data_IF_719536313925
#
_entry.id   IF_719536313925
#
_cell.length_a   1.000
_cell.length_b   1.000
_cell.length_c   1.000
_cell.angle_alpha   90.00
_cell.angle_beta   90.00
_cell.angle_gamma   90.00
#
_symmetry.space_group_name_H-M   'P 1'
#
loop_
_entity.id
_entity.type
_entity.pdbx_description
1 polymer ?
#
# COMPACT_ATOMS: atom_id res chain seq x y z
N UNK A 1 14.72 9.73 19.60
CA UNK A 1 13.61 9.80 18.90
C UNK A 1 12.50 9.65 20.03
N UNK A 2 12.50 8.82 20.90
CA UNK A 2 11.30 8.32 21.75
C UNK A 2 10.51 9.65 22.31
N UNK A 3 11.21 10.72 22.94
CA UNK A 3 10.69 11.60 23.57
C UNK A 3 9.96 12.89 22.87
N UNK A 4 10.33 12.81 21.09
CA UNK A 4 10.16 13.53 20.48
C UNK A 4 8.76 13.14 19.73
N UNK A 5 8.29 11.87 19.69
CA UNK A 5 7.20 11.80 19.46
C UNK A 5 6.48 11.71 20.31
N UNK A 6 6.37 12.67 21.18
CA UNK A 6 5.28 12.51 22.29
C UNK A 6 4.42 13.92 22.16
N UNK A 7 4.89 14.80 20.93
CA UNK A 7 4.60 15.93 20.64
C UNK A 7 3.90 15.75 19.63
N UNK A 8 2.59 16.26 19.18
CA UNK A 8 1.43 15.34 18.84
C UNK A 8 1.66 16.53 16.97
N UNK A 9 2.93 17.40 16.71
CA UNK A 9 3.30 17.68 15.76
C UNK A 9 4.36 17.04 15.15
N UNK A 10 5.08 16.52 16.10
CA UNK A 10 6.25 15.82 15.44
C UNK A 10 5.84 14.12 15.34
N UNK A 11 5.24 13.85 16.30
CA UNK A 11 4.90 12.49 16.35
C UNK A 11 4.34 11.77 14.69
N UNK A 12 4.02 12.20 13.86
CA UNK A 12 3.37 11.92 13.00
C UNK A 12 4.79 11.48 11.71
N UNK A 13 5.77 12.62 11.70
CA UNK A 13 7.15 12.22 11.35
C UNK A 13 8.08 11.43 11.54
N UNK A 14 8.15 11.23 13.07
CA UNK A 14 8.81 10.37 13.60
C UNK A 14 8.26 8.79 13.21
N UNK A 15 6.99 8.92 13.54
CA UNK A 15 6.30 7.49 12.92
C UNK A 15 6.47 7.10 11.70
N UNK A 16 6.33 8.25 10.57
CA UNK A 16 6.70 7.81 9.21
C UNK A 16 8.33 7.57 9.12
N UNK A 17 9.20 7.90 9.51
CA UNK A 17 11.05 8.01 9.60
C UNK A 17 11.15 6.16 10.04
N UNK A 18 10.98 6.00 11.25
CA UNK A 18 11.03 4.73 11.58
C UNK A 18 9.85 3.30 10.80
N UNK A 19 8.72 3.65 10.26
CA UNK A 19 8.51 2.69 9.16
C UNK A 19 9.00 2.28 8.25
N UNK A 20 9.62 3.68 7.84
CA UNK A 20 10.24 3.70 6.14
C UNK A 20 11.82 3.10 6.64
N UNK A 21 12.11 3.30 7.87
CA UNK A 21 13.87 2.83 8.33
C UNK A 21 13.43 1.25 8.33
N UNK A 22 12.26 0.94 9.09
CA UNK A 22 12.27 -0.79 9.03
C UNK A 22 12.17 -1.44 7.47
N UNK A 23 10.70 -0.94 6.60
CA UNK A 23 10.90 -1.79 5.17
C UNK A 23 11.95 -1.68 4.37
N UNK A 24 13.01 -0.19 4.46
CA UNK A 24 14.70 0.07 4.05
C UNK A 24 15.48 -0.84 4.59
N UNK A 25 15.23 -1.73 5.83
CA UNK A 25 16.07 -2.10 6.49
C UNK A 25 15.56 -3.86 5.81
N UNK A 26 14.47 -4.10 5.81
CA UNK A 26 13.59 -5.22 4.89
C UNK A 26 14.41 -5.51 3.52
N UNK A 27 14.02 -4.28 2.82
CA UNK A 27 14.63 -4.39 1.50
C UNK A 27 15.97 -4.73 1.44
N UNK A 28 17.12 -3.76 2.59
CA UNK A 28 18.36 -4.02 2.32
C UNK A 28 19.08 -5.36 2.65
N UNK A 29 18.09 -6.05 3.83
CA UNK A 29 18.56 -7.33 4.16
C UNK A 29 18.01 -8.49 3.24
N UNK A 30 16.80 -8.41 1.86
CA UNK A 30 17.27 -9.06 1.45
C UNK A 30 17.48 -8.95 -0.01
N UNK A 31 18.21 -7.77 0.06
CA UNK A 31 19.24 -8.30 -1.10
C UNK A 31 21.03 -8.21 -0.56
N UNK A 32 20.96 -8.07 0.80
CA UNK A 32 22.49 -8.67 1.60
C UNK A 32 23.21 -9.70 0.96
N UNK A 33 22.67 -10.75 0.18
CA UNK A 33 23.24 -11.27 -0.75
C UNK A 33 23.93 -11.11 -1.77
N UNK A 34 23.34 -9.84 -2.30
CA UNK A 34 23.78 -9.44 -3.94
C UNK A 34 24.56 -8.15 -3.50
N UNK A 35 24.65 -7.45 -2.20
CA UNK A 35 25.92 -6.62 -1.88
C UNK A 35 27.19 -7.44 -1.16
N UNK A 36 26.75 -8.95 -0.88
CA UNK A 36 28.14 -9.94 0.07
C UNK A 36 28.72 -10.33 -1.35
N UNK A 37 27.96 -10.57 -2.03
CA UNK A 37 28.70 -11.54 -3.71
C UNK A 37 29.63 -10.27 -4.63
N UNK A 38 28.73 -9.14 -4.60
CA UNK A 38 29.96 -8.16 -5.00
C UNK A 38 30.94 -7.42 -4.47
N UNK A 39 30.88 -7.37 -2.74
CA UNK A 39 32.13 -7.13 -1.91
C UNK A 39 33.09 -8.09 -1.92
N UNK A 40 32.59 -9.53 -1.70
CA UNK A 40 33.60 -10.48 -2.06
C UNK A 40 34.81 -10.16 -3.98
N UNK A 41 33.43 -10.46 -4.76
CA UNK A 41 33.98 -10.42 -5.51
C UNK A 41 35.07 -8.99 -5.73
N UNK A 42 34.74 -7.59 -5.45
CA UNK A 42 35.64 -6.49 -5.45
C UNK A 42 36.45 -6.89 -4.36
N UNK A 43 36.86 -7.65 -3.35
CA UNK A 43 37.80 -8.01 -2.74
C UNK A 43 38.98 -8.98 -3.30
N UNK A 44 39.06 -9.35 -4.62
CA UNK A 44 39.59 -10.88 -5.01
C UNK A 44 39.97 -9.91 -6.23
N UNK A 45 39.05 -8.80 -6.80
CA UNK A 45 39.94 -8.33 -7.99
C UNK A 45 40.33 -6.89 -7.66
N UNK A 46 40.55 -6.51 -6.66
CA UNK A 46 41.15 -4.65 -5.84
C UNK A 46 42.32 -5.67 -4.98
N UNK A 47 42.75 -6.24 -5.50
CA UNK A 47 43.78 -6.57 -3.61
C UNK A 47 44.45 -5.83 -3.71
N UNK A 48 44.92 -4.92 -4.68
CA UNK A 48 45.89 -3.97 -4.11
C UNK A 48 45.57 -2.65 -3.17
N UNK A 49 43.88 -2.52 -3.28
CA UNK A 49 43.67 -0.99 -2.54
C UNK A 49 43.02 -1.38 -1.34
N UNK A 50 43.34 -0.13 -0.26
CA UNK A 50 43.56 -0.41 1.37
C UNK A 50 42.02 -0.33 1.46
N UNK A 51 40.76 -0.01 0.65
CA UNK A 51 39.80 -0.35 0.73
C UNK A 51 39.38 -1.59 0.80
N UNK A 52 39.66 -2.38 0.01
CA UNK A 52 39.18 -3.75 0.20
C UNK A 52 40.00 -4.52 1.02
N UNK A 53 41.37 -4.57 1.65
CA UNK A 53 42.04 -4.74 2.51
C UNK A 53 41.24 -5.53 3.39
N UNK A 54 40.07 -5.57 4.18
CA UNK A 54 39.15 -6.52 4.89
C UNK A 54 37.66 -6.71 4.34
N UNK A 55 37.03 -7.26 4.50
CA UNK A 55 35.92 -7.49 3.98
C UNK A 55 34.67 -6.25 4.86
N UNK A 56 35.27 -6.08 5.89
CA UNK A 56 34.46 -4.80 6.47
C UNK A 56 34.38 -3.85 5.90
N UNK A 57 35.44 -3.36 5.60
CA UNK A 57 36.28 -2.02 4.90
C UNK A 57 35.57 -2.27 3.73
N UNK A 58 35.77 -2.94 3.06
CA UNK A 58 35.25 -3.75 1.55
C UNK A 58 33.31 -3.12 1.47
N UNK A 59 32.39 -3.93 2.75
CA UNK A 59 31.51 -3.60 2.27
C UNK A 59 30.91 -1.72 2.65
N UNK A 60 31.18 -1.34 3.34
CA UNK A 60 31.11 0.23 3.73
C UNK A 60 31.61 0.64 2.08
N UNK A 61 32.76 0.47 1.24
CA UNK A 61 32.67 0.83 0.23
C UNK A 61 31.71 0.46 -0.94
N UNK A 62 31.71 -0.61 -0.84
CA UNK A 62 30.37 -0.93 -1.81
C UNK A 62 28.92 0.00 -1.24
N UNK A 63 28.97 -0.36 0.03
CA UNK A 63 27.64 0.89 0.78
C UNK A 63 27.76 2.03 -0.14
N UNK A 64 29.29 2.78 0.12
CA UNK A 64 29.42 4.30 -0.35
C UNK A 64 29.06 4.35 -1.70
N UNK A 65 29.34 3.02 -2.59
CA UNK A 65 29.39 3.08 -4.28
C UNK A 65 27.81 3.05 -3.97
N UNK A 66 27.39 2.21 -3.79
CA UNK A 66 25.76 1.91 -3.89
C UNK A 66 24.86 3.21 -3.82
N UNK A 67 25.34 4.39 -2.63
CA UNK A 67 25.02 5.71 -2.67
C UNK A 67 25.24 6.77 -3.62
N UNK A 68 26.08 5.94 -4.60
CA UNK A 68 26.61 7.14 -5.38
C UNK A 68 27.63 7.68 -5.98
N UNK A 69 28.68 7.27 -4.64
CA UNK A 69 30.17 7.63 -4.72
C UNK A 69 30.90 6.53 -5.55
N UNK A 70 30.82 6.70 -6.78
CA UNK A 70 31.74 5.86 -7.83
C UNK A 70 33.24 6.29 -7.98
N UNK A 71 33.98 5.17 -7.82
CA UNK A 71 35.62 5.67 -7.82
C UNK A 71 35.93 4.71 -9.23
N UNK A 72 35.93 5.46 -10.08
CA UNK A 72 36.13 4.99 -11.14
C UNK A 72 37.74 4.98 -11.39
N UNK A 73 38.44 6.03 -11.02
CA UNK A 73 39.74 6.49 -10.76
C UNK A 73 40.94 5.38 -10.49
N UNK A 74 40.25 4.87 -9.37
CA UNK A 74 41.11 3.74 -8.81
C UNK A 74 41.31 2.26 -9.57
N UNK A 75 39.87 2.41 -10.58
CA UNK A 75 40.07 1.02 -11.69
C UNK A 75 40.77 1.21 -12.63
N UNK A 76 40.72 2.42 -13.36
CA UNK A 76 42.06 2.75 -14.31
C UNK A 76 43.52 2.32 -13.78
N UNK A 77 44.12 3.77 -12.62
CA UNK A 77 45.11 3.03 -12.07
C UNK A 77 45.60 2.16 -12.33
N UNK A 78 44.88 1.45 -11.82
CA UNK A 78 45.01 -0.43 -11.46
C UNK A 78 45.59 -1.27 -12.92
N UNK A 79 44.93 -0.32 -13.66
CA UNK A 79 44.94 -1.27 -15.52
C UNK A 79 46.73 -0.55 -15.92
N UNK A 80 46.75 0.57 -15.70
CA UNK A 80 48.07 0.93 -15.95
C UNK A 80 49.04 0.83 -15.36
N UNK A 81 49.23 0.32 -13.80
CA UNK A 81 50.04 0.00 -13.24
C UNK A 81 50.51 -1.62 -13.57
N UNK A 82 49.25 -2.44 -14.17
CA UNK A 82 50.10 -3.59 -14.75
C UNK A 82 50.39 -3.40 -15.96
N UNK A 83 50.36 -2.66 -16.47
CA UNK A 83 50.43 -2.61 -17.98
C UNK A 83 52.32 -2.38 -18.05
N UNK A 84 52.48 -1.66 -17.30
CA UNK A 84 54.25 -1.31 -16.60
C UNK A 84 55.01 -2.82 -16.60
N UNK A 85 54.48 -3.35 -15.57
CA UNK A 85 55.46 -4.66 -15.31
C UNK A 85 55.38 -5.32 -16.34
N UNK A 86 56.47 -5.83 -16.80
CA UNK A 86 57.64 -6.79 -17.74
C UNK A 86 58.12 -7.98 -17.06
N UNK A 87 57.01 -8.96 -16.66
CA UNK A 87 57.23 -10.27 -16.32
C UNK A 87 55.95 -10.74 -16.60
N UNK A 88 56.43 -12.33 -16.69
CA UNK A 88 55.46 -12.84 -17.75
C UNK A 88 54.04 -14.03 -17.53
N UNK A 89 52.79 -13.85 -18.45
CA UNK A 89 52.16 -14.60 -18.65
C UNK A 89 50.95 -13.77 -18.56
N UNK A 90 50.42 -13.24 -19.41
CA UNK A 90 49.01 -13.15 -20.50
C UNK A 90 47.65 -13.25 -19.58
N UNK A 91 47.47 -13.17 -18.42
CA UNK A 91 46.56 -13.54 -17.26
C UNK A 91 45.71 -12.09 -17.38
N UNK A 92 46.30 -11.22 -17.28
CA UNK A 92 46.15 -10.30 -16.56
C UNK A 92 45.10 -9.18 -17.57
N UNK A 93 45.36 -9.43 -18.92
CA UNK A 93 44.69 -8.46 -19.58
C UNK A 93 42.88 -9.45 -19.67
N UNK A 94 42.53 -10.73 -19.44
CA UNK A 94 40.87 -10.85 -19.17
C UNK A 94 40.45 -10.60 -17.69
N UNK A 95 41.15 -10.17 -17.12
CA UNK A 95 41.04 -10.13 -15.53
C UNK A 95 40.75 -8.58 -15.57
N UNK A 96 41.50 -7.83 -16.46
CA UNK A 96 40.98 -6.51 -16.72
C UNK A 96 39.28 -5.95 -17.50
N UNK A 97 39.31 -6.74 -18.29
CA UNK A 97 37.63 -7.14 -18.88
C UNK A 97 36.95 -7.70 -17.81
N UNK A 98 37.18 -8.77 -17.55
CA UNK A 98 35.74 -9.00 -16.26
C UNK A 98 35.62 -8.45 -14.96
N UNK A 99 36.67 -7.32 -14.54
CA UNK A 99 36.29 -6.06 -13.49
C UNK A 99 35.76 -5.17 -14.49
N UNK A 100 35.98 -4.38 -15.76
CA UNK A 100 35.11 -3.57 -16.07
C UNK A 100 33.90 -4.38 -16.45
N UNK A 101 33.44 -5.52 -16.53
CA UNK A 101 32.32 -5.68 -16.50
C UNK A 101 31.36 -6.26 -15.59
N UNK A 102 32.03 -6.41 -14.26
CA UNK A 102 31.35 -6.95 -12.68
C UNK A 102 31.12 -5.49 -12.41
N UNK A 103 31.97 -4.49 -12.83
CA UNK A 103 31.77 -2.93 -12.27
C UNK A 103 30.69 -2.62 -12.92
N UNK A 104 30.36 -2.70 -14.23
CA UNK A 104 29.42 -2.48 -15.03
C UNK A 104 27.87 -2.89 -14.53
N UNK A 105 27.88 -4.24 -14.36
CA UNK A 105 27.14 -4.99 -13.63
C UNK A 105 26.26 -4.38 -12.31
N UNK A 106 27.96 -3.85 -11.25
CA UNK A 106 27.47 -3.46 -10.16
C UNK A 106 26.65 -2.40 -10.14
N UNK A 107 26.93 -1.38 -11.01
CA UNK A 107 26.88 0.18 -11.59
C UNK A 107 24.81 -0.42 -11.63
N UNK A 108 24.53 -1.35 -12.93
CA UNK A 108 23.56 -1.79 -13.37
C UNK A 108 22.47 -2.04 -12.10
N UNK A 109 22.46 -3.37 -11.29
CA UNK A 109 22.13 -3.94 -10.31
C UNK A 109 22.15 -3.09 -9.17
N UNK A 110 23.23 -2.91 -8.45
CA UNK A 110 23.64 -1.89 -7.44
C UNK A 110 23.01 -0.12 -7.20
N UNK A 111 23.51 0.40 -8.18
CA UNK A 111 23.94 1.73 -7.74
C UNK A 111 21.97 2.32 -8.94
N UNK A 112 21.49 1.95 -9.96
CA UNK A 112 20.48 2.03 -10.50
C UNK A 112 19.32 0.94 -9.85
N UNK A 113 19.54 -0.24 -10.25
CA UNK A 113 18.32 -0.85 -9.98
C UNK A 113 17.95 -0.86 -8.37
N UNK A 114 18.62 -1.22 -7.54
CA UNK A 114 18.40 -1.22 -6.19
C UNK A 114 18.22 0.12 -5.64
N UNK A 115 18.98 1.11 -5.60
CA UNK A 115 18.52 2.63 -5.17
C UNK A 115 17.23 3.21 -5.82
N UNK A 116 16.86 3.10 -7.23
CA UNK A 116 15.45 3.18 -7.64
C UNK A 116 14.52 2.19 -6.86
N UNK A 117 14.50 1.19 -6.57
CA UNK A 117 13.57 0.06 -5.85
C UNK A 117 13.74 0.84 -4.57
N UNK A 118 14.59 1.41 -3.67
CA UNK A 118 14.65 1.95 -2.16
C UNK A 118 13.99 2.98 -2.01
N UNK A 119 13.93 4.07 -3.26
CA UNK A 119 13.33 5.00 -3.17
C UNK A 119 12.02 4.90 -3.98
N UNK A 120 11.90 4.12 -4.54
CA UNK A 120 10.29 3.52 -5.27
C UNK A 120 9.34 3.00 -4.05
N UNK A 121 9.95 2.51 -3.30
CA UNK A 121 9.41 1.53 -2.21
C UNK A 121 9.31 2.88 -1.10
N UNK A 122 9.79 3.27 -0.41
CA UNK A 122 10.04 4.95 0.49
C UNK A 122 8.50 5.71 -0.42
N UNK A 123 8.88 6.13 -1.62
CA UNK A 123 7.48 6.93 -2.09
C UNK A 123 6.21 7.01 -2.07
N UNK A 124 6.33 5.23 -2.25
CA UNK A 124 5.10 4.59 -2.32
C UNK A 124 4.50 3.85 -0.91
N UNK A 125 5.23 3.88 0.07
CA UNK A 125 4.89 3.94 1.28
C UNK A 125 4.75 4.99 2.13
N UNK A 126 5.34 6.13 1.73
CA UNK A 126 5.48 7.67 2.13
C UNK A 126 3.74 8.19 1.82
N UNK A 127 3.32 7.37 0.51
CA UNK A 127 1.71 7.91 -0.49
C UNK A 127 0.75 7.22 0.44
N UNK A 128 1.39 6.07 0.78
CA UNK A 128 -0.19 4.79 1.69
C UNK A 128 -0.22 5.11 2.82
N UNK A 129 0.68 5.95 3.56
CA UNK A 129 0.73 6.14 4.71
C UNK A 129 0.30 7.73 5.52
N UNK A 130 0.83 8.32 4.05
CA UNK A 130 0.35 10.09 3.93
C UNK A 130 -1.59 9.81 3.94
N UNK A 131 -2.25 8.98 2.94
CA UNK A 131 -3.54 8.48 3.20
C UNK A 131 -4.33 8.22 3.93
N UNK A 132 -3.35 7.58 5.41
CA UNK A 132 -3.67 7.09 6.63
C UNK A 132 -3.43 7.91 7.99
N UNK A 133 -2.85 8.94 7.51
CA UNK A 133 -2.47 10.03 8.31
C UNK A 133 -3.01 10.68 8.96
N UNK A 134 -4.11 11.12 8.79
CA UNK A 134 -5.60 12.11 8.79
C UNK A 134 -5.94 11.28 10.07
N UNK A 135 -6.59 10.52 9.52
CA UNK A 135 -7.17 9.32 10.37
C UNK A 135 -6.35 9.19 11.52
N UNK A 136 -5.40 8.36 11.55
CA UNK A 136 -4.44 7.90 12.41
C UNK A 136 -3.75 9.04 13.38
N UNK A 137 -3.71 10.47 13.03
CA UNK A 137 -3.71 11.73 14.15
C UNK A 137 -5.34 12.17 14.69
N UNK A 138 -5.94 11.88 14.26
CA UNK A 138 -7.51 11.78 14.61
C UNK A 138 -7.75 11.03 15.59
N UNK A 139 -7.47 9.65 15.45
CA UNK A 139 -7.18 8.61 16.21
C UNK A 139 -6.47 8.39 17.30
N UNK A 140 -4.95 9.41 17.10
CA UNK A 140 -4.21 9.63 18.52
C UNK A 140 -4.70 10.65 19.14
N UNK A 141 -5.21 12.03 18.85
CA UNK A 141 -5.87 12.89 19.05
C UNK A 141 -7.47 12.74 20.21
N UNK A 142 -8.22 11.82 19.65
CA UNK A 142 -8.65 11.17 20.51
C UNK A 142 -8.50 10.36 21.48
N UNK A 143 -7.82 9.56 21.21
CA UNK A 143 -6.82 8.82 22.66
C UNK A 143 -6.46 9.53 23.49
N UNK A 144 -5.72 10.59 23.12
CA UNK A 144 -5.53 11.55 24.31
C UNK A 144 -6.19 12.17 25.12
N UNK A 145 -7.59 12.90 24.00
CA UNK A 145 -7.97 13.21 24.70
C UNK A 145 -8.96 12.38 25.76
N UNK A 146 -9.51 11.24 25.23
CA UNK A 146 -10.24 9.92 25.95
C UNK A 146 -9.27 9.48 27.31
N UNK A 147 -7.99 9.74 26.91
CA UNK A 147 -6.82 9.33 28.53
C UNK A 147 -7.10 10.57 29.42
N UNK A 148 -6.70 11.87 29.15
CA UNK A 148 -7.37 13.37 29.54
C UNK A 148 -8.51 13.11 30.20
N UNK A 149 -9.80 12.68 29.84
CA UNK A 149 -10.68 12.66 29.92
C UNK A 149 -10.89 11.60 30.97
N UNK A 150 -10.28 10.34 31.05
CA UNK A 150 -10.29 9.34 31.80
C UNK A 150 -9.58 9.51 33.46
N UNK A 151 -8.45 10.58 33.27
CA UNK A 151 -7.92 10.84 34.40
C UNK A 151 -8.39 11.97 35.07
N UNK A 152 -9.23 12.79 34.60
CA UNK A 152 -10.30 14.15 34.88
C UNK A 152 -11.15 13.32 35.39
N UNK A 153 -11.63 11.93 35.26
CA UNK A 153 -12.65 11.82 35.73
C UNK A 153 -12.15 11.13 36.76
N UNK A 154 -11.02 10.56 37.15
CA UNK A 154 -10.43 9.72 38.34
C UNK A 154 -10.55 10.50 39.75
N UNK A 155 -10.52 10.00 40.72
CA UNK A 155 -11.11 11.17 42.14
C UNK A 155 -9.45 11.83 42.58
N UNK A 156 -8.41 11.19 41.25
CA UNK A 156 -7.05 11.61 41.95
C UNK A 156 -6.07 13.09 41.62
N UNK A 157 -7.31 13.96 41.38
CA UNK A 157 -6.67 15.12 40.84
C UNK A 157 -6.56 16.16 41.26
N UNK A 158 -5.42 16.70 42.09
CA UNK A 158 -5.32 17.65 43.15
C UNK A 158 -6.22 18.87 43.03
N UNK A 159 -6.83 19.62 44.33
CA UNK A 159 -7.39 20.40 43.90
C UNK A 159 -7.45 21.44 43.62
N UNK A 160 -5.85 21.89 43.63
CA UNK A 160 -5.56 23.29 42.41
C UNK A 160 -6.00 23.31 41.42
N UNK A 161 -5.70 22.16 40.52
CA UNK A 161 -6.40 22.21 39.19
C UNK A 161 -7.29 21.80 38.62
N UNK A 162 -8.42 20.96 39.78
CA UNK A 162 -9.54 21.17 40.28
C UNK A 162 -10.80 22.65 39.82
N UNK A 163 -9.94 23.63 40.58
CA UNK A 163 -10.06 24.80 41.12
C UNK A 163 -9.97 26.15 39.37
N UNK A 164 -8.72 25.69 38.85
CA UNK A 164 -8.45 26.17 37.90
C UNK A 164 -9.52 25.89 36.37
N UNK A 165 -9.70 24.64 36.41
CA UNK A 165 -10.70 23.74 35.52
C UNK A 165 -12.08 24.66 35.48
N UNK A 166 -12.72 24.72 36.88
CA UNK A 166 -13.80 25.24 37.08
C UNK A 166 -13.73 26.72 37.04
N UNK A 167 -12.93 27.38 36.74
CA UNK A 167 -12.21 29.11 36.47
C UNK A 167 -12.63 29.01 35.07
N UNK A 168 -12.58 27.66 34.38
CA UNK A 168 -12.40 27.99 33.04
C UNK A 168 -13.66 27.72 32.21
N UNK A 169 -14.92 26.81 33.20
CA UNK A 169 -16.34 26.84 32.49
C UNK A 169 -15.63 25.53 31.64
N UNK A 170 -14.97 24.11 32.28
CA UNK A 170 -14.69 22.76 31.51
C UNK A 170 -15.75 22.07 32.41
N UNK A 171 -16.87 21.65 31.22
CA UNK A 171 -17.85 20.59 32.15
C UNK A 171 -17.69 19.42 32.11
N UNK A 172 -17.08 18.63 33.53
CA UNK A 172 -16.65 17.74 33.66
C UNK A 172 -18.36 16.78 33.73
N UNK A 173 -19.39 16.98 34.03
CA UNK A 173 -20.46 16.07 34.44
C UNK A 173 -21.77 15.67 33.25
N UNK A 174 -20.68 15.42 31.87
CA UNK A 174 -21.39 14.51 31.11
C UNK A 174 -21.23 13.42 31.27
N UNK A 175 -22.11 12.92 32.53
CA UNK A 175 -22.16 11.06 32.29
C UNK A 175 -22.97 10.90 31.40
N UNK A 176 -22.30 10.38 30.43
CA UNK A 176 -23.24 9.88 29.01
C UNK A 176 -22.13 8.84 28.31
N UNK A 177 -21.90 7.69 28.83
CA UNK A 177 -21.39 6.55 28.16
C UNK A 177 -20.60 6.71 26.61
N UNK A 178 -19.45 7.11 26.37
CA UNK A 178 -18.67 7.14 25.45
C UNK A 178 -18.26 5.48 25.16
N UNK A 179 -18.98 5.89 23.80
CA UNK A 179 -19.01 4.55 22.52
C UNK A 179 -17.94 4.34 22.11
N UNK A 180 -16.78 4.13 22.13
CA UNK A 180 -15.37 3.67 21.11
C UNK A 180 -16.04 3.11 20.01
N UNK A 181 -16.37 3.70 18.61
CA UNK A 181 -16.07 2.94 17.23
C UNK A 181 -15.36 3.19 16.73
N UNK A 182 -14.86 1.65 15.92
CA UNK A 182 -14.11 1.85 14.87
C UNK A 182 -14.29 1.88 13.62
N UNK A 183 -14.61 2.99 12.88
CA UNK A 183 -15.01 3.37 11.65
C UNK A 183 -14.29 2.65 10.60
N UNK A 184 -13.10 1.76 10.69
CA UNK A 184 -12.45 0.86 9.46
C UNK A 184 -12.81 -0.74 9.69
N UNK A 185 -13.55 -0.90 10.70
CA UNK A 185 -14.09 -2.45 10.85
C UNK A 185 -15.31 -2.66 10.31
N UNK A 186 -15.37 -3.27 9.15
CA UNK A 186 -16.47 -3.75 8.26
C UNK A 186 -17.53 -4.69 9.41
N UNK A 187 -16.94 -5.39 10.06
CA UNK A 187 -17.36 -6.25 11.23
C UNK A 187 -18.41 -5.15 12.57
N UNK A 188 -18.25 -4.15 12.76
CA UNK A 188 -18.48 -3.35 13.81
C UNK A 188 -20.03 -3.25 14.33
N UNK A 189 -20.55 -3.76 14.96
CA UNK A 189 -22.27 -4.13 15.44
C UNK A 189 -22.36 -3.39 16.49
N UNK A 190 -21.62 -2.41 17.16
CA UNK A 190 -21.91 -1.62 18.49
C UNK A 190 -22.44 -0.35 18.33
N UNK A 191 -22.39 0.20 17.33
CA UNK A 191 -23.78 0.79 16.80
C UNK A 191 -24.75 0.66 15.98
N UNK A 192 -26.24 0.88 15.54
CA UNK A 192 -27.01 0.72 14.43
C UNK A 192 -25.93 1.34 13.02
N UNK A 193 -26.63 0.61 12.11
CA UNK A 193 -25.65 1.14 10.84
C UNK A 193 -26.60 3.03 10.19
N UNK A 194 -27.49 2.42 10.49
CA UNK A 194 -28.38 4.08 9.98
C UNK A 194 -27.97 5.28 11.02
N UNK A 195 -27.38 5.15 12.42
CA UNK A 195 -27.30 5.95 13.59
C UNK A 195 -25.61 6.51 12.87
N UNK A 196 -25.22 5.53 12.70
CA UNK A 196 -23.32 5.27 11.69
C UNK A 196 -23.35 6.29 10.61
N UNK A 197 -24.52 6.28 10.13
CA UNK A 197 -24.47 6.72 8.68
C UNK A 197 -25.10 8.09 8.89
N UNK A 198 -25.96 8.60 9.60
CA UNK A 198 -26.39 9.64 10.19
C UNK A 198 -25.14 10.64 10.50
N UNK A 199 -24.56 9.91 11.59
CA UNK A 199 -23.30 10.59 12.05
C UNK A 199 -22.21 11.17 10.85
N UNK A 200 -21.88 9.82 10.04
CA UNK A 200 -21.21 10.64 9.14
C UNK A 200 -21.47 11.51 8.16
N UNK A 201 -23.05 11.65 7.60
CA UNK A 201 -23.57 12.36 7.29
C UNK A 201 -23.62 13.56 8.02
N UNK A 202 -23.55 14.07 8.96
CA UNK A 202 -23.68 15.33 9.92
C UNK A 202 -21.88 15.31 9.61
N UNK A 203 -20.57 14.43 9.79
CA UNK A 203 -19.35 14.83 10.01
C UNK A 203 -19.07 15.71 8.85
N UNK A 204 -19.45 15.13 7.89
CA UNK A 204 -19.45 15.29 6.38
C UNK A 204 -19.77 16.57 5.87
N UNK A 205 -20.65 16.96 6.76
CA UNK A 205 -21.57 18.43 6.53
C UNK A 205 -21.13 19.37 7.01
N UNK A 206 -20.20 18.97 8.19
CA UNK A 206 -19.68 19.85 9.56
C UNK A 206 -18.07 19.92 9.25
N UNK A 207 -17.58 19.42 8.10
CA UNK A 207 -16.23 19.49 8.13
C UNK A 207 -15.62 21.14 7.70
N UNK A 208 -14.87 21.58 8.91
CA UNK A 208 -14.86 22.69 8.99
C UNK A 208 -14.11 23.10 7.74
N UNK A 209 -14.35 24.30 7.09
CA UNK A 209 -12.77 24.54 5.85
C UNK A 209 -11.37 25.31 6.53
N UNK A 210 -11.18 23.66 6.96
CA UNK A 210 -9.55 23.77 7.60
C UNK A 210 -8.91 24.32 6.39
N UNK A 211 -8.44 25.40 6.34
CA UNK A 211 -7.13 26.04 5.00
C UNK A 211 -6.31 24.73 4.55
N UNK A 212 -6.17 25.09 3.20
CA UNK A 212 -5.80 24.62 1.51
C UNK A 212 -4.20 23.34 1.96
N UNK A 213 -3.78 23.12 2.99
CA UNK A 213 -2.96 21.98 3.25
C UNK A 213 -3.30 20.55 3.30
N UNK A 214 -4.44 20.13 2.97
CA UNK A 214 -4.81 19.00 2.53
C UNK A 214 -5.94 18.44 1.54
N UNK A 215 -5.09 19.14 0.06
CA UNK A 215 -5.65 18.94 -1.16
C UNK A 215 -6.30 16.86 -0.72
N UNK A 216 -5.51 15.91 -0.15
CA UNK A 216 -5.22 14.63 -0.21
C UNK A 216 -6.43 14.39 0.56
N UNK A 217 -7.16 14.73 1.53
CA UNK A 217 -8.36 14.75 2.14
C UNK A 217 -9.99 15.08 1.38
N UNK A 218 -9.57 15.71 0.94
CA UNK A 218 -10.16 16.21 -0.53
C UNK A 218 -10.60 15.24 -1.41
N UNK A 219 -9.43 14.29 -2.02
CA UNK A 219 -9.28 13.82 -3.07
C UNK A 219 -9.52 12.33 -2.47
N UNK A 220 -9.41 12.16 -1.18
CA UNK A 220 -9.55 10.93 -0.74
C UNK A 220 -11.20 10.41 -0.58
N UNK A 221 -11.85 11.60 0.18
CA UNK A 221 -13.69 11.74 0.28
C UNK A 221 -14.43 12.03 -1.51
N UNK A 222 -13.41 12.33 -2.29
CA UNK A 222 -13.88 12.32 -3.27
C UNK A 222 -13.74 11.07 -3.93
N UNK A 223 -12.57 10.41 -3.74
CA UNK A 223 -12.51 8.84 -4.18
C UNK A 223 -12.93 8.01 -3.18
N UNK A 224 -13.69 8.00 -2.08
CA UNK A 224 -14.58 6.99 -1.25
C UNK A 224 -15.94 7.40 -1.72
N UNK A 225 -15.95 9.02 -2.27
CA UNK A 225 -17.30 9.02 -3.13
C UNK A 225 -17.69 8.17 -4.51
N UNK A 226 -16.55 8.38 -5.28
CA UNK A 226 -16.53 7.45 -6.24
C UNK A 226 -15.81 6.37 -6.27
N UNK A 227 -15.67 5.72 -5.26
CA UNK A 227 -15.76 4.14 -5.07
C UNK A 227 -17.29 3.37 -4.52
N UNK A 228 -17.65 4.39 -3.77
CA UNK A 228 -19.27 4.22 -3.75
C UNK A 228 -20.14 4.34 -4.47
N UNK A 229 -19.90 5.00 -5.73
CA UNK A 229 -20.71 5.30 -6.92
C UNK A 229 -20.07 4.27 -7.88
N UNK A 230 -19.44 3.78 -7.42
CA UNK A 230 -18.81 2.62 -8.66
C UNK A 230 -19.37 1.26 -8.30
N UNK A 231 -19.09 1.26 -6.69
CA UNK A 231 -19.58 -0.06 -6.07
C UNK A 231 -21.06 -0.21 -6.32
N UNK A 232 -21.85 0.64 -6.66
CA UNK A 232 -23.35 0.65 -6.15
C UNK A 232 -23.61 0.75 -8.28
N UNK A 233 -22.91 1.16 -9.32
CA UNK A 233 -22.43 0.77 -10.47
C UNK A 233 -22.47 -0.19 -10.92
N UNK A 234 -21.44 -0.61 -10.06
CA UNK A 234 -20.62 -1.94 -10.54
C UNK A 234 -22.00 -3.14 -10.23
N UNK A 235 -22.60 -3.04 -8.72
CA UNK A 235 -23.53 -3.90 -8.71
C UNK A 235 -25.06 -3.96 -9.32
N UNK A 236 -25.15 -2.85 -9.72
CA UNK A 236 -26.59 -2.21 -11.05
C UNK A 236 -26.07 -2.98 -11.97
N UNK A 237 -24.55 -2.50 -12.94
CA UNK A 237 -24.49 -3.97 -14.17
C UNK A 237 -24.28 -5.19 -13.91
N UNK A 238 -24.02 -5.83 -12.67
CA UNK A 238 -24.15 -7.16 -12.66
C UNK A 238 -25.41 -7.54 -11.93
N UNK A 239 -26.40 -6.70 -11.57
CA UNK A 239 -27.69 -6.72 -11.80
C UNK A 239 -28.38 -6.92 -12.88
N UNK A 240 -27.99 -5.49 -14.25
CA UNK A 240 -29.03 -5.75 -15.11
C UNK A 240 -28.36 -7.14 -16.16
N UNK A 241 -26.80 -7.13 -16.26
CA UNK A 241 -26.51 -7.87 -16.68
C UNK A 241 -26.94 -9.97 -16.25
N UNK A 242 -27.70 -10.13 -14.89
CA UNK A 242 -27.81 -11.23 -14.37
C UNK A 242 -29.85 -11.02 -14.78
N UNK A 243 -30.16 -9.88 -15.36
CA UNK A 243 -31.46 -9.96 -15.75
C UNK A 243 -31.54 -10.04 -17.35
N UNK A 244 -30.09 -9.38 -18.18
CA UNK A 244 -30.39 -9.52 -19.33
C UNK A 244 -30.46 -11.10 -19.49
N UNK A 245 -29.44 -11.89 -19.09
CA UNK A 245 -29.26 -13.36 -18.91
C UNK A 245 -30.37 -14.11 -19.02
N UNK A 246 -31.33 -13.83 -17.22
CA UNK A 246 -32.97 -14.58 -17.62
C UNK A 246 -33.42 -14.13 -18.70
N UNK A 247 -33.73 -13.07 -19.32
CA UNK A 247 -34.56 -12.49 -20.65
C UNK A 247 -34.40 -13.73 -21.86
N UNK A 248 -32.97 -13.73 -21.90
CA UNK A 248 -32.73 -14.52 -23.20
C UNK A 248 -32.81 -15.84 -22.28
N UNK A 249 -32.81 -16.90 -21.64
CA UNK A 249 -33.10 -17.80 -21.31
C UNK A 249 -34.58 -18.03 -20.98
N UNK A 250 -35.42 -17.37 -20.95
CA UNK A 250 -36.71 -16.94 -20.99
C UNK A 250 -37.11 -16.87 -22.57
N UNK A 251 -36.37 -16.00 -23.40
CA UNK A 251 -36.54 -16.23 -24.54
C UNK A 251 -36.46 -18.12 -25.42
N UNK A 252 -35.30 -18.68 -25.02
CA UNK A 252 -35.12 -19.88 -25.67
C UNK A 252 -36.68 -20.52 -25.12
N UNK A 253 -36.57 -20.56 -23.91
CA UNK A 253 -37.50 -21.81 -23.59
C UNK A 253 -39.14 -21.40 -24.19
N UNK A 254 -39.40 -20.39 -24.85
CA UNK A 254 -40.24 -19.44 -25.66
C UNK A 254 -40.19 -20.45 -26.97
N UNK A 255 -39.25 -20.38 -28.28
CA UNK A 255 -38.65 -20.65 -28.77
C UNK A 255 -38.86 -22.52 -28.71
N UNK A 256 -38.33 -22.88 -28.35
CA UNK A 256 -38.54 -24.17 -27.97
C UNK A 256 -40.24 -24.62 -27.58
N UNK A 257 -41.04 -23.99 -26.91
CA UNK A 257 -42.28 -24.38 -26.18
C UNK A 257 -42.97 -24.19 -28.29
N UNK A 258 -42.45 -23.30 -29.04
CA UNK A 258 -43.22 -22.87 -30.36
C UNK A 258 -42.98 -23.71 -30.70
N UNK A 259 -42.30 -24.45 -30.85
CA UNK A 259 -41.66 -25.57 -31.76
C UNK A 259 -42.48 -27.15 -31.25
N UNK A 260 -42.77 -27.31 -29.91
CA UNK A 260 -43.19 -28.25 -29.16
C UNK A 260 -44.96 -28.08 -29.68
N UNK A 261 -45.14 -27.01 -29.82
CA UNK A 261 -46.75 -26.29 -30.08
C UNK A 261 -46.83 -26.81 -31.60
N UNK A 262 -45.65 -26.54 -32.70
CA UNK A 262 -46.11 -26.76 -33.99
C UNK A 262 -46.04 -28.01 -34.09
N UNK A 263 -45.18 -28.95 -33.42
CA UNK A 263 -44.95 -30.60 -33.58
C UNK A 263 -46.47 -31.25 -33.39
N UNK A 264 -46.98 -30.52 -32.05
CA UNK A 264 -48.39 -31.94 -31.60
C UNK A 264 -49.33 -30.75 -33.00
N UNK A 265 -49.34 -29.27 -33.31
CA UNK A 265 -50.42 -29.30 -34.02
C UNK A 265 -49.86 -30.72 -35.23
N UNK A 266 -49.16 -30.68 -36.16
CA UNK A 266 -48.99 -31.45 -37.08
C UNK A 266 -49.03 -32.88 -37.04
N UNK A 267 -48.68 -33.49 -35.65
CA UNK A 267 -49.46 -34.97 -34.97
C UNK A 267 -50.81 -34.50 -35.39
N UNK A 268 -51.61 -33.63 -34.54
CA UNK A 268 -53.04 -33.38 -34.89
C UNK A 268 -53.41 -33.57 -36.19
N UNK A 269 -53.36 -32.84 -37.18
CA UNK A 269 -53.58 -32.70 -38.43
C UNK A 269 -53.26 -34.11 -39.14
N UNK A 270 -52.72 -35.07 -38.35
CA UNK A 270 -51.89 -36.45 -39.10
C UNK A 270 -52.77 -37.51 -38.57
N UNK A 271 -53.22 -37.27 -37.69
CA UNK A 271 -54.34 -37.87 -36.83
C UNK A 271 -55.98 -38.01 -37.13
N UNK A 272 -56.35 -36.52 -37.44
CA UNK A 272 -57.49 -36.10 -38.37
C UNK A 272 -57.55 -36.70 -39.82
N UNK A 273 -56.46 -36.68 -40.82
CA UNK A 273 -56.12 -37.15 -41.98
C UNK A 273 -56.50 -38.50 -41.45
N UNK A 274 -55.76 -38.78 -40.93
CA UNK A 274 -56.30 -40.85 -40.62
C UNK A 274 -57.24 -41.07 -40.18
N UNK A 275 -57.86 -40.43 -39.57
CA UNK A 275 -59.71 -40.83 -39.02
C UNK A 275 -60.45 -40.40 -39.94
N UNK A 276 -60.58 -39.04 -41.17
CA UNK A 276 -60.65 -38.84 -42.25
C UNK A 276 -60.78 -40.24 -43.23
N UNK A 277 -60.06 -40.66 -43.79
CA UNK A 277 -59.50 -42.01 -44.34
C UNK A 277 -60.29 -43.02 -44.00
N UNK A 278 -60.21 -43.63 -42.75
CA UNK A 278 -61.32 -44.64 -41.87
C UNK A 278 -62.32 -44.48 -42.22
N UNK A 279 -63.07 -43.15 -41.94
CA UNK A 279 -64.54 -43.10 -42.68
C UNK A 279 -64.69 -43.19 -43.75
N UNK A 280 -63.95 -42.98 -44.85
CA UNK A 280 -64.24 -43.21 -46.55
C UNK A 280 -64.36 -44.78 -47.07
N UNK A 281 -64.05 -45.59 -46.38
CA UNK A 281 -64.07 -46.79 -46.75
C UNK A 281 -65.09 -47.84 -45.67
#
# INVERSE_FOLDING_TARGET
MLMVGQLPAFGTYVAMFTHIQFEFAKLLLAYSGLLIGFTVSFCVIFVGEPSFGNPFTGLIKVLAMMAGELDFEGLITQIDQGLESEGPFVIYQPLSVCSQILFTLFIVFVTVILMNLLVGIAVHDIQGLRNHAGLTKLVRQTKLILFTEMVLHNSSIPYAFRKWMSDHKINVENRRRVLVVKPLNPLEKRLPKDILKAAYEIAQKNIPFMNEDNVNLSEHVIWMRQQSEEYSDTNLQLVIENLANKLQSYEDTIKTLKEQLLDTNKMLESVVKSLAKEKSN
#
